data_IF_471005358050
#
_entry.id   IF_471005358050
#
_cell.length_a   1.000
_cell.length_b   1.000
_cell.length_c   1.000
_cell.angle_alpha   90.00
_cell.angle_beta   90.00
_cell.angle_gamma   90.00
#
_symmetry.space_group_name_H-M   'P 1'
#
loop_
_entity.id
_entity.type
_entity.pdbx_description
1 polymer ?
#
# COMPACT_ATOMS: atom_id res chain seq x y z
N UNK A 1 -11.04 -52.22 -23.09
CA UNK A 1 -11.88 -51.24 -22.30
C UNK A 1 -11.18 -50.99 -20.79
N UNK A 2 -10.28 -49.76 -20.44
CA UNK A 2 -9.65 -49.28 -19.57
C UNK A 2 -10.53 -48.24 -18.95
N UNK A 3 -11.81 -48.04 -17.85
CA UNK A 3 -12.34 -46.98 -17.60
C UNK A 3 -11.23 -46.96 -16.06
N UNK A 4 -10.21 -46.17 -16.16
CA UNK A 4 -9.64 -45.38 -14.86
C UNK A 4 -8.44 -44.41 -15.06
N UNK A 5 -9.27 -43.13 -15.90
CA UNK A 5 -8.46 -41.97 -16.10
C UNK A 5 -9.27 -41.25 -16.65
N UNK A 6 -9.69 -40.71 -15.06
CA UNK A 6 -10.46 -39.38 -15.21
C UNK A 6 -10.59 -38.66 -14.02
N UNK A 7 -9.23 -38.35 -13.20
CA UNK A 7 -9.53 -37.66 -12.61
C UNK A 7 -8.06 -36.82 -12.32
N UNK A 8 -7.93 -35.51 -13.70
CA UNK A 8 -7.50 -35.03 -13.41
C UNK A 8 -7.76 -33.75 -12.79
N UNK A 9 -7.19 -33.41 -11.79
CA UNK A 9 -7.70 -32.07 -11.09
C UNK A 9 -8.03 -30.91 -11.92
N UNK A 10 -9.42 -30.61 -11.46
CA UNK A 10 -10.18 -29.43 -11.44
C UNK A 10 -10.07 -28.26 -10.88
N UNK A 11 -8.67 -27.62 -11.00
CA UNK A 11 -8.31 -26.78 -10.00
C UNK A 11 -9.18 -25.89 -10.48
N UNK A 12 -10.34 -25.14 -9.53
CA UNK A 12 -11.41 -24.45 -9.98
C UNK A 12 -10.73 -23.09 -10.69
N UNK A 13 -11.21 -22.93 -11.45
CA UNK A 13 -11.03 -21.75 -12.78
C UNK A 13 -11.59 -20.43 -11.17
N UNK A 14 -10.50 -19.93 -10.62
CA UNK A 14 -10.87 -18.67 -10.00
C UNK A 14 -11.03 -17.12 -11.17
N UNK A 15 -12.83 -17.39 -10.61
CA UNK A 15 -13.56 -16.01 -11.63
C UNK A 15 -12.66 -14.70 -11.75
N UNK A 16 -12.77 -14.29 -13.12
CA UNK A 16 -11.71 -13.41 -13.56
C UNK A 16 -12.96 -12.44 -13.44
N UNK A 17 -12.74 -11.03 -12.85
CA UNK A 17 -13.72 -10.19 -13.00
C UNK A 17 -12.90 -9.20 -14.04
N UNK A 18 -13.57 -9.04 -14.91
CA UNK A 18 -13.40 -7.62 -15.92
C UNK A 18 -13.71 -6.04 -15.49
N UNK A 19 -12.87 -5.65 -15.34
CA UNK A 19 -12.67 -4.48 -14.90
C UNK A 19 -13.23 -3.40 -15.69
N UNK A 20 -13.53 -3.80 -16.95
CA UNK A 20 -14.21 -2.69 -17.93
C UNK A 20 -15.80 -2.41 -17.31
N UNK A 21 -15.98 -3.23 -16.56
CA UNK A 21 -17.60 -2.69 -15.82
C UNK A 21 -17.31 -1.65 -14.87
N UNK A 22 -16.45 -0.93 -14.48
CA UNK A 22 -16.28 0.07 -12.96
C UNK A 22 -16.16 1.35 -13.52
N UNK A 23 -17.14 1.94 -14.12
CA UNK A 23 -17.64 3.73 -14.47
C UNK A 23 -16.74 4.27 -14.17
N UNK A 24 -15.75 4.91 -14.65
CA UNK A 24 -14.58 6.12 -13.94
C UNK A 24 -14.65 7.30 -14.86
N UNK A 25 -15.83 7.95 -15.26
CA UNK A 25 -16.19 9.15 -16.58
C UNK A 25 -16.04 10.31 -15.64
N UNK A 26 -15.67 11.36 -16.55
CA UNK A 26 -15.42 12.94 -16.46
C UNK A 26 -16.98 13.78 -15.58
N UNK A 27 -18.12 13.07 -15.95
CA UNK A 27 -19.29 13.26 -15.42
C UNK A 27 -20.22 12.36 -14.24
N UNK A 28 -20.02 12.89 -12.98
CA UNK A 28 -21.56 12.35 -12.17
C UNK A 28 -22.45 11.37 -13.01
N UNK A 29 -23.04 11.84 -13.58
CA UNK A 29 -24.70 11.38 -14.04
C UNK A 29 -24.08 10.10 -15.75
N UNK A 30 -22.76 10.31 -15.82
CA UNK A 30 -22.34 9.20 -17.42
C UNK A 30 -21.60 8.69 -17.01
N UNK A 31 -21.58 6.97 -16.84
CA UNK A 31 -20.92 5.99 -16.38
C UNK A 31 -19.73 6.18 -17.96
N UNK A 32 -18.92 6.84 -18.25
CA UNK A 32 -18.00 6.32 -19.35
C UNK A 32 -17.89 5.23 -18.99
N UNK A 33 -17.90 4.43 -19.90
CA UNK A 33 -17.26 2.91 -20.34
C UNK A 33 -15.42 3.04 -20.24
N UNK A 34 -14.95 2.42 -19.58
CA UNK A 34 -13.56 2.44 -19.00
C UNK A 34 -12.53 2.30 -20.82
N UNK A 35 -11.62 2.93 -20.46
CA UNK A 35 -10.68 3.23 -21.51
C UNK A 35 -10.55 1.98 -22.23
N UNK A 36 -10.74 1.89 -23.65
CA UNK A 36 -10.19 0.80 -24.41
C UNK A 36 -8.91 -0.10 -23.89
N UNK A 37 -7.76 0.78 -23.30
CA UNK A 37 -6.95 0.25 -23.08
C UNK A 37 -6.56 -0.40 -21.52
N UNK A 38 -7.87 -1.02 -20.76
CA UNK A 38 -8.38 -1.66 -19.74
C UNK A 38 -8.99 -2.88 -20.27
N UNK A 39 -9.51 -3.09 -21.54
CA UNK A 39 -9.82 -4.17 -21.86
C UNK A 39 -8.53 -5.36 -22.02
N UNK A 40 -9.05 -6.30 -21.16
CA UNK A 40 -8.35 -7.56 -21.00
C UNK A 40 -7.45 -7.11 -19.30
N UNK A 41 -7.65 -6.28 -18.81
CA UNK A 41 -6.98 -6.60 -17.10
C UNK A 41 -7.79 -7.51 -16.52
N UNK A 42 -7.32 -8.69 -16.26
CA UNK A 42 -7.54 -9.89 -15.26
C UNK A 42 -7.27 -9.99 -14.00
N UNK A 43 -7.84 -9.75 -13.00
CA UNK A 43 -7.71 -9.67 -11.83
C UNK A 43 -8.52 -11.11 -11.27
N UNK A 44 -7.24 -11.91 -10.60
CA UNK A 44 -8.10 -13.19 -9.89
C UNK A 44 -9.02 -12.72 -8.29
N UNK A 45 -9.55 -13.29 -8.07
CA UNK A 45 -10.65 -13.31 -6.88
C UNK A 45 -9.70 -12.97 -5.85
N UNK A 46 -8.68 -13.85 -5.63
CA UNK A 46 -7.45 -12.88 -4.71
C UNK A 46 -6.52 -12.04 -4.85
N UNK A 47 -6.21 -11.50 -5.97
CA UNK A 47 -5.87 -10.11 -5.85
C UNK A 47 -7.06 -9.14 -5.69
N UNK A 48 -8.38 -9.23 -6.15
CA UNK A 48 -9.52 -8.23 -5.93
C UNK A 48 -9.63 -8.27 -4.21
N UNK A 49 -9.34 -9.27 -3.21
CA UNK A 49 -9.56 -9.61 -2.07
C UNK A 49 -8.51 -8.71 -1.48
N UNK A 50 -7.15 -8.99 -1.54
CA UNK A 50 -5.83 -7.91 -1.38
C UNK A 50 -6.20 -6.70 -1.61
N UNK A 51 -6.76 -6.28 -2.90
CA UNK A 51 -6.90 -4.88 -3.49
C UNK A 51 -8.29 -4.26 -2.71
N UNK A 52 -9.45 -4.77 -2.35
CA UNK A 52 -10.23 -4.50 -1.44
C UNK A 52 -9.64 -4.05 -0.04
N UNK A 53 -8.66 -4.96 0.37
CA UNK A 53 -8.18 -4.94 1.91
C UNK A 53 -7.88 -3.70 2.37
N UNK A 54 -6.48 -3.24 1.00
CA UNK A 54 -5.76 -2.16 0.76
C UNK A 54 -6.52 -1.00 0.71
N UNK A 55 -8.02 -0.83 -0.11
CA UNK A 55 -8.47 0.18 0.28
C UNK A 55 -9.16 0.36 0.95
N UNK A 56 -9.65 -0.57 1.71
CA UNK A 56 -10.37 -0.50 3.27
C UNK A 56 -9.44 0.52 3.93
N UNK A 57 -8.19 -0.01 4.06
CA UNK A 57 -6.99 0.50 4.78
C UNK A 57 -6.66 1.77 5.06
N UNK A 58 -7.16 2.25 3.31
CA UNK A 58 -6.84 3.73 3.27
C UNK A 58 -8.33 4.54 2.62
N UNK A 59 -9.45 3.97 2.99
CA UNK A 59 -10.47 4.58 2.43
C UNK A 59 -10.82 5.95 3.18
N UNK A 60 -10.17 6.07 4.46
CA UNK A 60 -10.82 7.30 5.49
C UNK A 60 -9.40 8.38 5.10
N UNK A 61 -8.56 8.22 4.19
CA UNK A 61 -7.62 9.18 3.76
C UNK A 61 -8.31 10.12 2.52
N UNK A 62 -9.14 10.24 1.51
CA UNK A 62 -10.11 10.92 0.98
C UNK A 62 -11.08 11.64 1.42
N UNK A 63 -11.85 10.64 2.29
CA UNK A 63 -12.37 11.48 3.82
C UNK A 63 -12.15 12.42 4.48
N UNK A 64 -10.64 12.19 4.76
CA UNK A 64 -10.14 13.35 5.82
C UNK A 64 -9.41 14.31 4.48
N UNK A 65 -9.22 14.06 3.38
CA UNK A 65 -8.69 15.40 2.69
C UNK A 65 -9.77 16.06 1.87
N UNK A 66 -11.31 16.03 2.68
CA UNK A 66 -12.22 16.97 2.18
C UNK A 66 -12.85 16.41 1.16
N UNK A 67 -13.07 15.19 0.33
CA UNK A 67 -13.10 14.51 -0.36
C UNK A 67 -14.83 14.68 -0.31
N UNK A 68 -15.82 14.81 0.23
CA UNK A 68 -16.86 13.87 1.13
C UNK A 68 -18.44 14.58 -0.50
N UNK A 69 -18.06 15.26 -1.04
CA UNK A 69 -18.60 15.47 -2.56
C UNK A 69 -18.60 14.71 -3.75
N UNK A 70 -17.17 14.05 -3.72
CA UNK A 70 -17.03 12.80 -4.90
C UNK A 70 -17.58 11.53 -4.50
N UNK A 71 -18.32 10.78 -5.71
CA UNK A 71 -18.68 9.86 -5.16
C UNK A 71 -17.72 8.71 -4.99
N UNK A 72 -17.46 8.50 -3.67
CA UNK A 72 -16.91 7.27 -3.15
C UNK A 72 -16.49 6.11 -4.03
N UNK A 73 -17.83 5.87 -4.75
CA UNK A 73 -17.56 4.45 -5.62
C UNK A 73 -16.68 4.95 -7.25
N UNK A 74 -15.71 6.16 -7.42
CA UNK A 74 -15.34 6.53 -8.39
C UNK A 74 -14.00 6.34 -7.55
N UNK A 75 -13.29 6.71 -6.50
CA UNK A 75 -11.94 6.89 -5.86
C UNK A 75 -11.94 5.18 -5.76
N UNK A 76 -12.54 4.66 -5.64
CA UNK A 76 -12.94 3.22 -5.08
C UNK A 76 -12.64 2.10 -6.58
N UNK A 77 -13.12 2.93 -7.32
CA UNK A 77 -13.05 2.36 -8.80
C UNK A 77 -11.45 2.58 -9.46
N UNK A 78 -10.64 3.90 -9.14
CA UNK A 78 -9.36 3.95 -9.29
C UNK A 78 -8.90 3.20 -8.26
N UNK A 79 -8.79 3.41 -6.45
CA UNK A 79 -8.08 2.50 -6.14
C UNK A 79 -8.25 0.85 -6.54
N UNK A 80 -9.18 0.70 -6.75
CA UNK A 80 -9.24 -1.02 -7.17
C UNK A 80 -8.60 -1.58 -8.77
N UNK A 81 -8.26 -0.60 -9.56
CA UNK A 81 -7.74 -0.34 -10.75
C UNK A 81 -5.95 -0.51 -10.34
N UNK A 82 -6.06 0.76 -9.59
CA UNK A 82 -4.59 0.33 -9.20
C UNK A 82 -3.82 -0.36 -8.11
N UNK A 83 -4.70 -0.75 -6.96
CA UNK A 83 -4.13 -1.93 -6.58
C UNK A 83 -4.32 -3.53 -7.64
N UNK A 84 -5.21 -3.70 -8.06
CA UNK A 84 -5.53 -4.85 -9.14
C UNK A 84 -4.05 -4.93 -9.94
N UNK A 85 -3.79 -3.58 -10.57
CA UNK A 85 -2.96 -3.46 -11.15
C UNK A 85 -1.35 -4.04 -10.73
N UNK A 86 -1.05 -3.62 -9.45
CA UNK A 86 0.04 -4.13 -8.83
C UNK A 86 -0.18 -5.00 -8.02
N UNK A 87 -1.55 -5.68 -7.51
CA UNK A 87 -1.50 -7.08 -7.19
C UNK A 87 -1.36 -8.47 -8.43
N UNK A 88 -2.02 -8.12 -9.45
CA UNK A 88 -2.15 -8.73 -10.56
C UNK A 88 -0.27 -9.40 -11.55
N UNK A 89 0.43 -8.25 -10.58
CA UNK A 89 2.25 -8.77 -11.02
C UNK A 89 2.31 -9.84 -9.82
N UNK A 90 2.29 -9.24 -8.73
CA UNK A 90 2.37 -10.53 -7.57
C UNK A 90 2.10 -11.72 -7.92
N UNK A 91 0.56 -11.60 -8.09
CA UNK A 91 0.25 -13.23 -8.59
C UNK A 91 1.13 -14.02 -9.83
N UNK A 92 1.06 -12.97 -11.19
CA UNK A 92 1.95 -13.35 -12.13
C UNK A 92 3.63 -13.70 -12.08
N UNK A 93 4.30 -12.66 -10.95
CA UNK A 93 5.44 -13.36 -10.34
C UNK A 93 5.49 -14.26 -9.47
N UNK A 94 4.69 -14.79 -8.73
CA UNK A 94 4.68 -15.93 -8.12
C UNK A 94 4.08 -17.40 -8.69
N UNK A 95 3.23 -17.06 -9.96
CA UNK A 95 2.60 -18.17 -10.69
C UNK A 95 4.27 -18.69 -11.85
N UNK A 96 4.86 -17.93 -12.39
CA UNK A 96 5.88 -17.67 -13.08
C UNK A 96 7.59 -17.36 -12.89
N UNK A 97 7.93 -17.64 -12.00
CA UNK A 97 9.21 -17.39 -11.10
C UNK A 97 10.53 -17.09 -12.01
N UNK A 98 10.06 -18.22 -13.20
CA UNK A 98 11.45 -18.39 -14.15
C UNK A 98 11.45 -17.50 -15.36
N UNK A 99 10.00 -17.23 -15.74
CA UNK A 99 9.87 -16.24 -17.15
C UNK A 99 9.72 -14.75 -16.96
N UNK A 100 9.41 -14.41 -15.54
CA UNK A 100 9.13 -12.66 -15.32
C UNK A 100 10.64 -12.49 -14.42
N UNK A 101 11.65 -12.82 -14.27
CA UNK A 101 13.14 -12.90 -13.65
C UNK A 101 13.75 -12.18 -14.92
N UNK A 102 13.72 -12.40 -16.27
CA UNK A 102 14.12 -11.59 -17.53
C UNK A 102 13.54 -11.03 -18.00
N UNK A 103 12.23 -9.99 -17.56
CA UNK A 103 11.90 -8.64 -17.26
C UNK A 103 12.01 -7.66 -16.56
N UNK A 104 13.21 -6.54 -17.11
CA UNK A 104 12.74 -5.54 -15.96
C UNK A 104 12.42 -4.76 -16.32
N UNK A 105 11.19 -5.03 -16.42
CA UNK A 105 9.81 -3.86 -16.15
C UNK A 105 8.60 -4.52 -15.79
N UNK A 106 7.93 -4.43 -15.27
CA UNK A 106 6.03 -4.46 -14.60
C UNK A 106 5.58 -4.54 -16.17
N UNK A 107 4.59 -5.71 -16.50
CA UNK A 107 3.92 -5.57 -17.78
C UNK A 107 2.52 -4.26 -17.30
N UNK A 108 2.47 -4.00 -16.15
CA UNK A 108 1.12 -3.18 -15.66
C UNK A 108 1.82 -1.55 -15.92
N UNK A 109 3.12 -1.55 -16.15
CA UNK A 109 3.46 0.38 -15.81
C UNK A 109 2.55 1.12 -16.95
N UNK A 110 2.33 0.25 -17.98
CA UNK A 110 1.55 1.02 -18.92
C UNK A 110 0.33 1.01 -19.18
N UNK A 111 -0.05 0.25 -18.39
CA UNK A 111 -1.51 0.23 -18.06
C UNK A 111 -1.92 1.46 -16.83
N UNK A 112 -1.45 1.65 -15.76
CA UNK A 112 -1.45 2.59 -15.12
C UNK A 112 -0.91 4.29 -15.60
N UNK A 113 0.18 4.22 -16.70
CA UNK A 113 0.43 5.71 -17.06
C UNK A 113 -1.17 5.42 -18.26
N UNK A 114 -1.66 4.45 -19.13
CA UNK A 114 -2.92 4.53 -19.80
C UNK A 114 -3.77 5.02 -18.96
N UNK A 115 -3.92 4.91 -17.72
CA UNK A 115 -5.37 5.39 -16.49
C UNK A 115 -4.78 6.69 -16.40
N UNK A 116 -3.45 7.40 -15.93
CA UNK A 116 -3.23 8.49 -15.71
C UNK A 116 -3.34 9.61 -16.79
N UNK A 117 -3.27 9.05 -18.33
CA UNK A 117 -4.03 9.82 -19.07
C UNK A 117 -5.15 9.79 -19.37
N UNK A 118 -5.90 8.96 -19.71
CA UNK A 118 -7.85 9.17 -19.53
C UNK A 118 -8.53 10.19 -18.59
N UNK A 119 -7.25 9.68 -16.87
CA UNK A 119 -7.90 10.27 -15.86
C UNK A 119 -7.89 12.12 -16.85
N UNK A 120 -6.47 12.12 -17.17
CA UNK A 120 -6.08 14.17 -17.16
C UNK A 120 -5.52 14.50 -16.21
N UNK A 121 -4.29 13.48 -15.43
CA UNK A 121 -3.51 13.47 -14.10
C UNK A 121 -2.71 12.93 -14.42
N UNK A 122 -1.63 12.46 -15.87
CA UNK A 122 -0.72 12.32 -16.12
C UNK A 122 0.51 13.24 -15.67
N UNK A 123 1.09 13.43 -14.34
CA UNK A 123 1.89 14.28 -13.67
C UNK A 123 3.35 13.80 -14.23
N UNK A 124 4.52 14.56 -14.09
CA UNK A 124 5.42 14.09 -13.43
C UNK A 124 5.37 13.18 -11.92
N UNK A 125 4.92 13.50 -11.00
CA UNK A 125 4.30 12.89 -9.88
C UNK A 125 4.33 12.00 -9.39
N UNK A 126 2.92 11.84 -10.66
CA UNK A 126 2.06 10.28 -10.82
C UNK A 126 2.92 9.21 -11.34
N UNK A 127 3.82 9.59 -12.67
CA UNK A 127 5.09 8.75 -13.04
C UNK A 127 5.78 8.02 -12.55
N UNK A 128 6.67 9.39 -11.19
CA UNK A 128 7.72 8.73 -10.07
C UNK A 128 7.13 7.76 -9.09
N UNK A 129 5.51 7.73 -8.88
CA UNK A 129 5.15 6.80 -8.24
C UNK A 129 5.05 5.29 -8.83
N UNK A 130 4.57 5.34 -10.36
CA UNK A 130 4.95 3.98 -11.08
C UNK A 130 6.27 3.87 -10.93
N UNK A 131 7.25 4.31 -11.26
CA UNK A 131 8.77 3.69 -11.27
C UNK A 131 9.06 3.53 -9.83
N UNK A 132 8.61 4.04 -8.81
CA UNK A 132 8.71 3.46 -7.22
C UNK A 132 8.15 2.08 -7.65
N UNK A 133 6.67 1.80 -7.79
CA UNK A 133 5.92 0.72 -7.70
C UNK A 133 7.48 -0.37 -8.59
N UNK A 134 7.93 0.16 -9.54
CA UNK A 134 8.46 -0.80 -10.44
C UNK A 134 9.91 -1.12 -9.91
N UNK A 135 10.64 -0.33 -9.35
CA UNK A 135 11.66 -0.45 -8.76
C UNK A 135 11.25 -1.39 -7.12
N UNK A 136 10.22 -0.95 -6.13
CA UNK A 136 9.74 -2.14 -5.49
C UNK A 136 9.82 -3.46 -5.38
N UNK A 137 8.85 -3.90 -7.11
CA UNK A 137 9.48 -4.83 -7.14
C UNK A 137 10.28 -5.47 -8.03
N UNK A 138 11.30 -4.76 -8.35
CA UNK A 138 12.71 -4.84 -8.79
C UNK A 138 13.35 -5.69 -7.48
N UNK A 139 13.26 -5.06 -6.48
CA UNK A 139 13.64 -5.11 -5.04
C UNK A 139 13.07 -6.55 -4.55
N UNK A 140 11.98 -6.45 -4.79
CA UNK A 140 11.40 -7.84 -4.11
C UNK A 140 11.91 -9.25 -4.35
N UNK A 141 12.38 -9.06 -6.16
CA UNK A 141 12.86 -10.42 -6.44
C UNK A 141 14.42 -10.65 -5.99
N UNK A 142 15.08 -9.33 -6.42
CA UNK A 142 16.18 -9.82 -5.41
C UNK A 142 16.57 -10.25 -3.97
N UNK A 143 15.83 -9.50 -3.11
CA UNK A 143 15.53 -10.02 -1.87
C UNK A 143 14.99 -11.31 -1.72
N UNK A 144 14.30 -11.88 -2.30
CA UNK A 144 13.52 -13.21 -2.87
C UNK A 144 14.88 -13.88 -3.10
N UNK A 145 16.15 -13.68 -3.72
CA UNK A 145 17.17 -14.89 -4.26
C UNK A 145 18.21 -14.40 -3.49
N UNK A 146 18.15 -13.65 -2.32
CA UNK A 146 18.94 -13.48 -1.52
C UNK A 146 19.86 -12.72 -1.74
N UNK A 147 20.37 -11.52 -2.34
CA UNK A 147 20.80 -10.70 -2.86
C UNK A 147 20.56 -9.44 -2.10
N UNK A 148 22.56 -9.51 -1.51
CA UNK A 148 22.71 -8.13 -0.58
C UNK A 148 22.73 -8.04 0.85
N UNK A 149 23.03 -7.74 1.00
CA UNK A 149 22.89 -6.77 2.81
C UNK A 149 21.60 -6.85 3.39
N UNK A 150 20.41 -8.06 4.56
CA UNK A 150 19.13 -7.71 4.13
C UNK A 150 19.02 -6.57 4.96
N UNK A 151 19.44 -5.23 5.44
CA UNK A 151 19.31 -4.04 6.38
C UNK A 151 19.10 -3.41 5.26
N UNK A 152 20.24 -3.30 4.17
CA UNK A 152 20.26 -2.41 2.92
C UNK A 152 18.97 -2.28 2.16
N UNK A 153 18.72 -3.98 1.83
CA UNK A 153 17.70 -4.06 1.21
C UNK A 153 16.52 -3.77 1.48
N UNK A 154 16.11 -4.06 2.84
CA UNK A 154 15.01 -3.68 3.67
C UNK A 154 14.63 -1.88 3.88
N UNK A 155 16.03 -1.17 3.90
CA UNK A 155 15.95 0.28 3.57
C UNK A 155 15.73 1.15 2.38
N UNK A 156 16.15 0.16 1.38
CA UNK A 156 15.54 0.36 0.13
C UNK A 156 14.57 0.38 -0.48
N UNK A 157 13.81 -1.32 -0.05
CA UNK A 157 12.41 -1.57 -0.18
C UNK A 157 11.41 -0.05 0.16
N UNK A 158 11.81 -0.25 1.61
CA UNK A 158 10.64 0.48 2.25
C UNK A 158 10.30 2.17 2.10
N UNK A 159 11.07 2.45 1.53
CA UNK A 159 10.67 3.58 0.79
C UNK A 159 9.75 3.78 -0.68
N UNK A 160 9.89 2.37 -1.50
CA UNK A 160 8.88 2.49 -2.38
C UNK A 160 7.52 1.62 -1.94
N UNK A 161 8.11 1.19 -0.46
CA UNK A 161 6.42 0.44 0.02
C UNK A 161 4.77 0.62 -0.41
N UNK A 162 4.67 2.03 -0.21
CA UNK A 162 3.63 2.89 0.23
C UNK A 162 3.57 3.20 -1.39
N UNK A 163 3.86 3.03 -2.48
CA UNK A 163 3.89 3.85 -3.88
C UNK A 163 2.57 3.86 -4.57
N UNK A 164 2.15 3.18 -4.04
CA UNK A 164 0.60 2.74 -4.79
C UNK A 164 -0.38 3.63 -4.06
N UNK A 165 -0.49 2.98 -2.80
CA UNK A 165 -1.15 3.95 -1.79
C UNK A 165 -1.32 5.49 -2.11
N UNK A 166 0.18 5.87 -2.32
CA UNK A 166 0.43 7.40 -2.88
C UNK A 166 -0.07 7.62 -4.00
N UNK A 167 0.51 6.82 -5.17
CA UNK A 167 -0.58 7.09 -6.50
C UNK A 167 -1.70 6.99 -6.52
N UNK A 168 -2.39 5.94 -4.97
CA UNK A 168 -4.09 6.44 -5.52
C UNK A 168 -4.27 7.77 -4.94
N UNK A 169 -3.64 7.93 -3.39
CA UNK A 169 -4.14 9.68 -2.92
C UNK A 169 -3.53 10.62 -3.82
N UNK A 170 -2.63 10.92 -4.92
CA UNK A 170 -2.48 11.81 -5.89
C UNK A 170 -3.42 12.07 -6.51
N UNK A 171 -3.31 10.73 -7.27
CA UNK A 171 -4.80 10.28 -8.46
C UNK A 171 -6.31 11.50 -8.11
N UNK A 172 -6.46 10.83 -6.88
CA UNK A 172 -7.62 11.92 -6.24
C UNK A 172 -7.31 12.68 -5.23
N UNK A 173 -6.42 13.55 -5.31
CA UNK A 173 -6.21 15.43 -5.31
C UNK A 173 -5.95 15.50 -6.44
N UNK A 174 -5.54 15.09 -7.75
CA UNK A 174 -5.53 16.04 -9.17
C UNK A 174 -6.94 15.95 -9.83
N UNK A 175 -7.70 14.49 -9.54
CA UNK A 175 -9.30 14.63 -9.87
C UNK A 175 -9.92 15.78 -9.09
N UNK A 176 -9.84 16.04 -7.82
CA UNK A 176 -10.57 17.08 -7.13
C UNK A 176 -9.59 18.97 -7.47
N UNK A 177 -8.71 18.69 -8.13
CA UNK A 177 -8.32 20.25 -8.51
C UNK A 177 -7.33 20.53 -7.12
N UNK A 178 -6.89 19.72 -6.32
CA UNK A 178 -6.09 20.11 -5.02
C UNK A 178 -4.87 19.68 -4.88
N UNK A 179 -3.85 21.32 -4.89
CA UNK A 179 -2.46 21.36 -4.81
C UNK A 179 -2.00 20.64 -3.57
N UNK A 180 -2.21 19.52 -3.03
CA UNK A 180 -1.39 19.40 -1.59
C UNK A 180 -1.27 18.13 -1.63
N UNK A 181 0.10 18.01 -2.72
CA UNK A 181 0.60 17.11 -3.35
C UNK A 181 2.29 16.31 -1.72
N UNK A 182 2.16 17.84 -0.92
CA UNK A 182 3.11 18.01 -0.35
C UNK A 182 2.43 17.27 1.19
N UNK A 183 0.87 17.16 1.51
CA UNK A 183 0.77 16.18 2.01
C UNK A 183 0.72 14.47 2.39
N UNK A 184 0.93 14.35 0.97
CA UNK A 184 0.61 12.95 0.36
C UNK A 184 2.39 12.77 0.99
N UNK A 185 3.54 13.15 -0.05
CA UNK A 185 5.03 13.43 0.70
C UNK A 185 4.60 13.16 2.02
N UNK A 186 4.50 13.98 2.93
CA UNK A 186 4.38 14.32 4.35
C UNK A 186 3.76 12.77 4.98
N UNK A 187 2.43 11.92 4.12
CA UNK A 187 2.32 10.95 4.82
C UNK A 187 3.01 9.64 4.84
N UNK A 188 3.88 9.78 3.68
CA UNK A 188 4.70 8.95 3.38
C UNK A 188 5.18 7.83 4.61
N UNK A 189 6.05 8.88 5.76
CA UNK A 189 6.54 7.52 6.68
C UNK A 189 5.78 7.36 7.87
N UNK A 190 4.42 7.22 7.74
CA UNK A 190 3.28 6.82 8.58
C UNK A 190 2.95 5.71 7.46
N UNK A 191 2.58 5.92 6.31
CA UNK A 191 2.09 4.70 5.80
C UNK A 191 3.22 3.53 5.65
N UNK A 192 4.49 3.66 5.26
CA UNK A 192 5.75 3.07 5.41
C UNK A 192 5.53 1.81 6.86
N UNK A 193 5.32 2.79 7.93
CA UNK A 193 5.08 2.06 9.21
C UNK A 193 3.72 1.21 9.12
N UNK A 194 2.47 1.63 8.49
CA UNK A 194 1.61 0.95 8.26
C UNK A 194 1.36 -0.48 7.50
N UNK A 195 2.57 -0.13 6.65
CA UNK A 195 3.11 -1.41 5.79
C UNK A 195 3.28 -2.57 6.43
N UNK A 196 4.06 -2.49 7.27
CA UNK A 196 4.90 -3.06 7.98
C UNK A 196 4.05 -3.75 9.60
N UNK A 197 2.69 -2.79 9.52
CA UNK A 197 1.92 -3.26 10.59
C UNK A 197 1.02 -4.45 9.83
N UNK A 198 0.92 -4.04 8.51
CA UNK A 198 -0.31 -5.32 7.64
C UNK A 198 0.77 -6.44 7.34
N UNK A 199 1.99 -6.67 7.32
CA UNK A 199 2.90 -6.97 6.76
C UNK A 199 2.98 -8.24 8.26
N UNK A 200 2.91 -7.95 9.79
CA UNK A 200 2.88 -8.24 10.80
C UNK A 200 1.36 -8.97 11.46
N UNK A 201 0.26 -8.59 10.49
CA UNK A 201 -0.92 -8.91 10.61
C UNK A 201 -1.18 -10.37 9.56
N UNK A 202 -0.53 -10.47 8.37
CA UNK A 202 -0.88 -11.10 7.65
C UNK A 202 0.49 -12.28 7.55
N UNK A 203 1.18 -12.39 8.42
CA UNK A 203 1.85 -13.21 8.53
C UNK A 203 1.99 -14.74 8.14
N UNK A 204 1.15 -15.24 9.36
CA UNK A 204 0.39 -16.74 8.13
C UNK A 204 -0.20 -16.27 7.16
N UNK A 205 -0.92 -15.53 6.85
CA UNK A 205 -1.31 -16.32 5.41
C UNK A 205 -0.11 -16.09 4.50
N UNK A 206 0.92 -14.82 4.49
CA UNK A 206 1.52 -14.79 3.57
C UNK A 206 2.28 -15.59 3.55
N UNK A 207 2.98 -15.93 4.51
CA UNK A 207 3.68 -17.63 4.93
C UNK A 207 2.86 -19.03 3.83
N UNK A 208 1.73 -19.01 3.78
CA UNK A 208 1.22 -20.14 3.32
C UNK A 208 1.23 -19.96 1.95
N UNK A 209 0.76 -18.62 1.27
CA UNK A 209 0.58 -18.08 -0.09
C UNK A 209 2.25 -17.67 -0.71
N UNK A 210 3.27 -17.92 -0.11
CA UNK A 210 4.68 -17.71 0.09
C UNK A 210 4.47 -16.22 -0.74
N UNK A 211 3.71 -15.43 -0.87
CA UNK A 211 3.49 -13.86 -0.88
C UNK A 211 4.97 -12.74 -0.05
N UNK A 212 5.56 -12.28 -0.60
CA UNK A 212 6.83 -11.51 0.30
C UNK A 212 6.19 -10.84 1.37
N UNK A 213 6.80 -10.98 2.64
CA UNK A 213 6.92 -10.21 3.67
C UNK A 213 7.77 -10.12 4.41
N UNK A 214 7.65 -8.68 4.54
CA UNK A 214 9.30 -7.54 5.41
C UNK A 214 9.58 -8.87 6.59
N UNK A 215 8.28 -9.34 7.69
CA UNK A 215 9.05 -9.28 8.90
C UNK A 215 9.42 -11.38 8.41
N UNK A 216 9.07 -11.80 7.76
CA UNK A 216 9.64 -13.03 7.30
C UNK A 216 10.54 -12.91 6.52
N UNK A 217 10.93 -12.14 6.05
CA UNK A 217 12.40 -11.73 4.63
C UNK A 217 13.05 -11.41 5.82
N UNK A 218 13.00 -10.64 6.88
CA UNK A 218 13.96 -9.67 8.03
C UNK A 218 14.44 -11.27 9.19
N UNK A 219 13.33 -11.65 9.26
CA UNK A 219 13.37 -12.91 10.36
C UNK A 219 14.52 -14.46 9.84
N UNK A 220 14.33 -14.54 8.80
CA UNK A 220 15.01 -15.31 8.10
C UNK A 220 16.37 -14.99 7.99
N UNK A 221 16.67 -13.38 7.85
CA UNK A 221 18.35 -13.65 7.63
C UNK A 221 18.91 -12.66 9.18
N UNK A 222 18.21 -12.10 9.71
CA UNK A 222 18.75 -11.54 10.79
C UNK A 222 18.82 -12.54 12.15
N UNK A 223 17.64 -12.99 12.07
CA UNK A 223 17.09 -14.10 13.27
C UNK A 223 15.96 -13.28 13.94
N UNK A 224 15.42 -13.43 15.37
CA UNK A 224 14.30 -12.88 15.51
C UNK A 224 14.30 -11.50 16.15
N UNK A 225 15.15 -12.10 17.55
CA UNK A 225 15.68 -10.69 17.92
C UNK A 225 16.35 -9.56 17.38
N UNK A 226 16.89 -9.04 16.58
CA UNK A 226 17.50 -8.39 15.44
C UNK A 226 16.54 -8.22 14.53
N UNK A 227 15.53 -8.74 14.03
CA UNK A 227 14.57 -8.27 13.35
C UNK A 227 13.40 -7.28 14.26
N UNK A 228 13.11 -7.69 15.42
CA UNK A 228 12.24 -6.75 16.46
C UNK A 228 12.90 -5.17 16.32
N UNK A 229 14.51 -5.31 16.54
CA UNK A 229 15.23 -4.23 17.23
C UNK A 229 14.94 -3.31 15.71
N UNK A 230 15.36 -4.03 14.41
CA UNK A 230 15.51 -3.54 13.53
C UNK A 230 14.03 -2.81 12.60
N UNK A 231 12.56 -3.66 13.35
CA UNK A 231 11.70 -2.82 12.60
C UNK A 231 11.65 -1.86 13.91
N UNK A 232 11.72 -1.69 14.91
CA UNK A 232 11.43 -0.77 15.77
C UNK A 232 12.32 0.54 15.74
N UNK A 233 13.30 0.37 15.24
CA UNK A 233 14.56 1.38 14.79
C UNK A 233 13.57 2.17 13.43
N UNK A 234 13.54 1.33 12.53
CA UNK A 234 12.58 1.81 11.63
C UNK A 234 11.26 2.59 11.67
N UNK A 235 10.70 2.35 12.38
CA UNK A 235 9.10 2.74 13.25
C UNK A 235 9.70 4.48 13.75
N UNK A 236 11.08 4.39 14.73
CA UNK A 236 11.24 5.37 15.00
C UNK A 236 12.01 6.79 14.11
N UNK A 237 12.45 5.79 13.01
CA UNK A 237 13.18 6.84 11.88
C UNK A 237 11.87 7.31 11.24
N UNK A 238 11.21 6.35 11.09
CA UNK A 238 10.01 6.83 10.20
C UNK A 238 9.07 8.22 10.85
N UNK A 239 8.66 8.24 12.36
CA UNK A 239 8.13 9.00 13.44
C UNK A 239 9.00 10.20 13.24
N UNK A 240 10.08 10.01 13.05
CA UNK A 240 11.17 11.46 13.27
C UNK A 240 10.96 12.11 11.56
N UNK A 241 11.18 11.38 11.07
CA UNK A 241 10.95 12.03 9.31
C UNK A 241 10.02 12.22 9.31
N UNK A 242 8.49 11.79 9.55
CA UNK A 242 6.70 12.58 9.44
C UNK A 242 6.96 14.02 10.41
N UNK A 243 7.79 13.72 11.63
CA UNK A 243 7.54 15.06 12.51
C UNK A 243 8.54 16.62 11.34
N UNK A 244 9.52 15.85 10.64
CA UNK A 244 10.50 16.95 10.13
C UNK A 244 9.41 17.24 8.82
N UNK A 245 9.02 16.67 8.40
CA UNK A 245 7.81 16.83 7.45
C UNK A 245 6.83 17.62 7.51
N UNK A 246 6.01 17.25 8.36
CA UNK A 246 5.00 18.06 9.00
C UNK A 246 5.37 19.12 9.30
N UNK A 247 6.73 19.57 9.87
CA UNK A 247 7.09 21.22 10.35
C UNK A 247 7.43 21.93 9.41
N UNK A 248 7.45 21.64 8.06
CA UNK A 248 7.13 22.37 7.01
C UNK A 248 6.13 22.43 6.18
N UNK A 249 4.92 22.02 6.82
CA UNK A 249 3.76 22.47 5.98
C UNK A 249 3.19 23.52 6.65
N UNK A 250 2.70 24.26 5.82
CA UNK A 250 1.93 25.82 6.08
C UNK A 250 0.56 24.97 7.28
N UNK A 251 0.03 25.98 7.92
CA UNK A 251 -1.14 26.10 8.77
C UNK A 251 -2.16 25.01 8.25
N UNK A 252 -2.96 25.86 7.04
CA UNK A 252 -4.05 24.73 6.78
C UNK A 252 -3.28 23.50 6.33
N UNK A 253 -2.17 23.46 5.73
CA UNK A 253 -2.12 22.00 5.10
C UNK A 253 -1.42 20.96 6.74
N UNK A 254 -1.14 21.53 7.89
CA UNK A 254 -1.39 20.87 9.07
C UNK A 254 -2.18 20.80 9.89
N UNK A 255 -3.31 21.55 9.60
CA UNK A 255 -4.61 20.93 9.78
C UNK A 255 -5.69 20.16 9.01
N UNK A 256 -5.28 19.76 7.52
CA UNK A 256 -5.69 19.03 6.92
C UNK A 256 -5.01 17.90 7.17
N UNK A 257 -3.98 17.85 7.65
CA UNK A 257 -3.00 16.56 7.55
C UNK A 257 -3.45 16.06 8.83
N UNK A 258 -4.27 17.27 10.07
CA UNK A 258 -4.84 16.56 11.32
C UNK A 258 -5.91 15.29 11.29
N UNK A 259 -6.61 16.40 10.12
CA UNK A 259 -8.05 15.77 9.85
C UNK A 259 -7.50 14.21 9.26
N UNK A 260 -6.77 14.39 7.81
CA UNK A 260 -6.31 12.85 7.99
C UNK A 260 -5.93 11.72 8.60
N UNK A 261 -5.16 12.10 9.42
CA UNK A 261 -4.44 11.27 10.64
C UNK A 261 -5.62 10.93 11.45
N UNK A 262 -6.18 11.46 11.65
CA UNK A 262 -7.90 11.15 12.44
C UNK A 262 -8.82 10.45 12.03
N UNK A 263 -8.29 9.84 10.78
CA UNK A 263 -9.13 8.98 10.02
C UNK A 263 -10.62 8.74 9.65
N UNK A 264 -11.34 9.72 9.56
CA UNK A 264 -12.95 10.01 9.56
C UNK A 264 -13.47 8.80 8.65
N UNK A 265 -14.21 7.70 9.13
CA UNK A 265 -14.75 6.71 8.35
C UNK A 265 -16.38 7.49 7.79
N UNK A 266 -16.38 8.48 7.74
CA UNK A 266 -18.21 9.20 7.83
C UNK A 266 -18.00 10.74 7.88
N UNK A 267 -19.07 11.11 6.74
CA UNK A 267 -19.19 12.82 6.27
C UNK A 267 -19.25 13.47 8.04
N UNK A 268 -20.44 12.67 8.99
CA UNK A 268 -20.35 12.77 10.14
C UNK A 268 -18.89 13.41 10.94
N UNK A 269 -18.46 12.10 11.45
CA UNK A 269 -17.03 12.04 11.64
C UNK A 269 -15.84 13.22 11.24
N UNK A 270 -15.83 13.17 9.95
CA UNK A 270 -14.77 14.25 9.25
C UNK A 270 -15.84 15.82 9.77
N UNK A 271 -16.91 15.76 9.71
CA UNK A 271 -17.39 16.88 9.97
C UNK A 271 -16.71 17.51 11.70
N UNK A 272 -16.87 16.36 12.44
CA UNK A 272 -16.46 17.01 13.81
C UNK A 272 -15.44 16.86 13.80
N UNK A 273 -14.60 16.07 12.98
CA UNK A 273 -12.70 15.94 14.02
C UNK A 273 -12.43 17.90 12.70
N UNK A 274 -12.89 18.13 11.36
CA UNK A 274 -12.95 19.26 11.40
C UNK A 274 -13.01 20.56 11.55
N UNK A 275 -14.22 20.49 12.82
CA UNK A 275 -14.31 21.34 13.91
C UNK A 275 -12.93 21.37 15.15
N UNK A 276 -12.61 19.98 15.69
CA UNK A 276 -11.49 20.05 16.24
C UNK A 276 -10.14 20.36 15.65
N UNK A 277 -10.06 20.31 14.18
CA UNK A 277 -8.75 20.89 13.42
C UNK A 277 -8.99 22.62 13.09
N UNK A 278 -9.91 23.10 14.01
CA UNK A 278 -9.85 24.87 14.02
C UNK A 278 -9.37 25.32 15.71
N UNK A 279 -9.08 23.89 16.15
CA UNK A 279 -7.89 24.31 17.61
C UNK A 279 -7.00 25.43 17.53
N UNK A 280 -6.67 26.01 18.22
CA UNK A 280 -4.96 26.91 18.46
C UNK A 280 -3.93 25.97 17.65
N UNK A 281 -3.48 26.15 16.68
CA UNK A 281 -2.29 24.58 16.01
C UNK A 281 -1.24 24.22 17.08
N UNK A 282 -0.92 24.66 18.42
CA UNK A 282 -0.24 23.92 19.44
C UNK A 282 -1.04 22.90 20.07
N UNK A 283 -1.94 23.10 20.32
CA UNK A 283 -3.55 22.40 20.94
C UNK A 283 -3.59 20.84 19.78
N UNK A 284 -3.58 21.44 18.56
CA UNK A 284 -3.71 20.12 17.84
C UNK A 284 -2.88 20.09 17.57
N UNK A 285 -1.54 20.24 17.48
CA UNK A 285 -0.29 19.01 17.81
C UNK A 285 -0.08 18.47 18.34
N UNK A 286 -0.32 19.00 19.76
CA UNK A 286 -0.33 18.25 21.02
C UNK A 286 -1.06 17.05 21.09
N UNK A 287 -2.16 16.90 21.00
CA UNK A 287 -3.68 16.31 20.31
C UNK A 287 -2.85 15.33 19.18
N UNK A 288 -2.27 15.89 18.33
CA UNK A 288 -1.85 14.46 17.63
C UNK A 288 -0.21 14.14 17.79
N UNK A 289 -0.13 14.36 18.75
CA UNK A 289 1.19 13.71 19.01
C UNK A 289 1.19 12.85 19.87
N UNK A 290 0.02 12.65 21.02
CA UNK A 290 -0.75 11.88 21.62
C UNK A 290 -1.21 10.97 21.09
N UNK A 291 -2.24 11.44 20.30
CA UNK A 291 -3.56 9.99 19.79
C UNK A 291 -2.89 9.54 18.62
N UNK A 292 -1.88 9.95 17.81
CA UNK A 292 -1.34 9.37 16.53
C UNK A 292 0.20 9.36 16.69
N UNK A 293 1.19 10.20 17.22
CA UNK A 293 2.34 9.69 17.06
C UNK A 293 2.97 9.32 17.86
N UNK A 294 2.51 9.10 18.53
CA UNK A 294 3.15 8.35 20.15
C UNK A 294 2.96 6.58 19.97
N UNK A 295 1.64 6.74 19.32
CA UNK A 295 0.92 4.90 19.42
C UNK A 295 2.03 4.76 18.07
N UNK A 296 2.63 5.22 17.13
CA UNK A 296 2.91 5.15 15.59
C UNK A 296 5.01 4.76 16.24
N UNK A 297 5.19 5.70 17.25
CA UNK A 297 6.69 5.72 17.65
C UNK A 297 6.95 3.91 17.88
N UNK A 298 6.22 3.31 18.76
CA UNK A 298 6.37 2.15 19.31
C UNK A 298 5.13 1.11 18.75
N UNK A 299 4.70 1.00 17.63
CA UNK A 299 3.73 0.48 16.84
C UNK A 299 3.43 -0.77 16.82
N UNK A 300 4.40 -1.52 17.20
CA UNK A 300 4.68 -3.08 16.99
C UNK A 300 4.41 -3.80 18.33
N UNK A 301 4.68 -3.27 19.56
CA UNK A 301 4.62 -3.70 20.79
C UNK A 301 4.00 -4.60 21.17
N UNK A 302 2.41 -4.74 20.88
CA UNK A 302 1.42 -5.42 20.98
C UNK A 302 2.00 -6.87 20.21
N UNK A 303 2.30 -6.80 18.57
CA UNK A 303 2.82 -8.05 18.21
C UNK A 303 3.69 -8.40 19.01
N UNK A 304 4.94 -7.98 19.40
CA UNK A 304 6.15 -8.64 19.87
C UNK A 304 5.54 -9.29 21.90
N UNK A 305 4.56 -9.02 21.91
CA UNK A 305 3.66 -9.34 22.92
C UNK A 305 3.36 -11.03 22.82
N UNK A 306 2.35 -11.25 22.10
CA UNK A 306 2.05 -12.27 21.04
C UNK A 306 2.51 -13.12 21.17
N UNK A 307 2.40 -14.70 21.71
CA UNK A 307 3.21 -16.02 21.55
C UNK A 307 3.44 -16.30 20.31
N UNK A 308 3.63 -15.92 19.10
CA UNK A 308 4.02 -16.58 17.87
C UNK A 308 5.08 -16.02 17.50
N UNK A 309 4.73 -14.07 18.23
CA UNK A 309 6.32 -13.34 17.74
C UNK A 309 7.34 -13.88 19.03
N UNK A 310 7.01 -14.31 19.99
CA UNK A 310 7.66 -14.61 21.20
C UNK A 310 8.83 -15.39 20.72
N UNK A 311 7.87 -16.94 20.42
CA UNK A 311 8.83 -18.15 19.85
C UNK A 311 9.48 -18.01 18.74
N UNK A 312 9.29 -16.79 18.11
CA UNK A 312 10.26 -16.66 16.70
C UNK A 312 11.48 -15.65 17.59
N UNK A 313 11.81 -14.99 18.43
CA UNK A 313 12.47 -14.23 19.11
C UNK A 313 13.74 -15.01 18.96
N UNK A 314 13.38 -16.09 19.71
CA UNK A 314 15.13 -16.43 20.39
C UNK A 314 15.73 -17.64 19.22
N UNK A 315 14.97 -17.53 17.85
CA UNK A 315 15.19 -18.28 16.50
C UNK A 315 16.17 -17.47 15.69
N UNK A 316 17.39 -18.29 15.87
CA UNK A 316 18.82 -18.14 14.61
C UNK A 316 18.42 -17.79 13.32
N UNK A 317 19.18 -16.87 12.52
CA UNK A 317 19.03 -17.10 11.41
C UNK A 317 18.46 -18.14 10.38
N UNK A 318 18.03 -18.28 9.50
CA UNK A 318 17.99 -19.62 8.96
C UNK A 318 19.19 -19.59 7.68
N UNK A 319 20.17 -20.66 7.69
CA UNK A 319 21.16 -21.17 7.17
C UNK A 319 20.55 -20.62 5.73
N UNK A 320 21.27 -19.65 4.73
CA UNK A 320 21.48 -18.89 3.55
C UNK A 320 21.89 -20.28 2.87
N UNK A 321 21.33 -21.42 2.31
CA UNK A 321 21.91 -22.56 1.38
C UNK A 321 21.98 -21.46 -0.09
N UNK A 322 23.31 -21.80 -0.26
CA UNK A 322 23.44 -20.88 -1.65
C UNK A 322 22.90 -21.34 -2.80
#
# INVERSE_FOLDING_TARGET
MSKQSRAASRAARTPVLDLTRIGIGADPAEPTSPPASWSGIRASAHTIVKANRAWQAIEHFPIGLGVGRLDLSRLRAVGLVVASSVYAWDEAAEDDQAALRDTAHTPYAHVLIGLLQDLGVDTPANRSEIAGIERLFELELAAAKGEGDPVAVWKELSRFRSADIRLQLRIQLDLLGRDQHALVDCLRPVLEVLEVVDDLQSVEEDRRSGSFNTYLFLRRRLGGEETQAELDRFARACTRDFRQLASRLGEDDQRQLAITLLRPRTVAQYAVIRRLARLPLPLLRAMLSREVLEPLSAPFGLFWSQPAFQEDRDRSPLAVVP
#
